data_IF_408018555069
#
_entry.id   IF_408018555069
#
_cell.length_a   1.000
_cell.length_b   1.000
_cell.length_c   1.000
_cell.angle_alpha   90.00
_cell.angle_beta   90.00
_cell.angle_gamma   90.00
#
_symmetry.space_group_name_H-M   'P 1'
#
loop_
_entity.id
_entity.type
_entity.pdbx_description
1 polymer ?
#
# COMPACT_ATOMS: atom_id res chain seq x y z
N UNK A 1 -5.64 10.36 6.36
CA UNK A 1 -5.66 11.33 5.17
C UNK A 1 -4.31 10.85 4.67
N UNK A 2 -4.78 10.24 3.30
CA UNK A 2 -3.43 9.26 3.02
C UNK A 2 -2.82 9.65 1.37
N UNK A 3 -2.05 9.40 1.03
CA UNK A 3 -1.94 9.90 -0.46
C UNK A 3 -0.39 10.98 -0.60
N UNK A 4 0.38 10.80 -1.40
CA UNK A 4 1.29 11.48 -1.24
C UNK A 4 0.92 12.94 -1.76
N UNK A 5 -0.40 13.85 -2.28
CA UNK A 5 -0.98 14.74 -2.06
C UNK A 5 -1.84 14.52 -1.02
N UNK A 6 -1.84 13.68 -0.12
CA UNK A 6 -3.17 14.13 1.16
C UNK A 6 -4.34 13.95 0.56
N UNK A 7 -5.11 13.85 -0.58
CA UNK A 7 -6.61 13.46 -0.99
C UNK A 7 -6.55 12.63 -0.58
N UNK A 8 -6.44 11.37 0.17
CA UNK A 8 -7.17 10.20 0.87
C UNK A 8 -6.69 9.44 -0.28
N UNK A 9 -6.42 9.20 -1.41
CA UNK A 9 -5.90 8.36 -2.97
C UNK A 9 -4.12 8.60 -3.29
N UNK A 10 -4.19 7.14 -3.60
CA UNK A 10 -2.64 7.09 -3.69
C UNK A 10 -2.09 7.39 -5.36
N UNK A 11 -2.09 8.84 -5.76
CA UNK A 11 -2.13 9.85 -6.73
C UNK A 11 -0.86 10.15 -6.66
N UNK A 12 -0.15 10.43 -7.47
CA UNK A 12 1.06 10.27 -7.48
C UNK A 12 1.56 11.54 -9.19
N UNK A 13 2.69 11.99 -8.77
CA UNK A 13 3.05 12.89 -9.75
C UNK A 13 5.21 13.00 -10.22
N UNK A 14 5.74 13.69 -11.16
CA UNK A 14 7.09 13.81 -11.46
C UNK A 14 7.89 13.92 -9.88
N UNK A 15 7.34 15.12 -8.94
CA UNK A 15 7.77 14.84 -7.69
C UNK A 15 7.91 13.95 -6.87
N UNK A 16 7.10 12.99 -6.76
CA UNK A 16 7.07 11.40 -5.99
C UNK A 16 8.16 10.54 -6.39
N UNK A 17 9.06 10.93 -6.53
CA UNK A 17 9.97 9.83 -6.25
C UNK A 17 10.21 8.72 -5.65
N UNK A 18 9.42 8.39 -4.76
CA UNK A 18 8.99 7.00 -4.01
C UNK A 18 8.12 6.29 -4.41
N UNK A 19 7.37 6.84 -5.58
CA UNK A 19 6.37 6.07 -5.95
C UNK A 19 5.05 5.51 -5.24
N UNK A 20 4.88 6.60 -4.00
CA UNK A 20 3.67 6.18 -3.13
C UNK A 20 2.03 5.72 -3.68
N UNK A 21 2.27 4.61 -4.10
CA UNK A 21 1.04 4.55 -5.34
C UNK A 21 0.18 3.05 -5.17
N UNK A 22 0.87 2.04 -3.87
CA UNK A 22 0.00 1.11 -3.38
C UNK A 22 -0.97 1.81 -2.31
N UNK A 23 -1.69 1.48 -2.02
CA UNK A 23 -2.83 1.44 -1.24
C UNK A 23 -2.94 0.14 0.04
N UNK A 24 -1.82 0.14 0.67
CA UNK A 24 -1.97 -0.73 1.87
C UNK A 24 -2.68 -1.01 2.86
N UNK A 25 -3.25 -2.15 3.20
CA UNK A 25 -3.65 -2.08 4.65
C UNK A 25 -2.85 -2.60 5.38
N UNK A 26 -2.05 -2.10 6.34
CA UNK A 26 -0.75 -2.15 6.75
C UNK A 26 -1.14 -3.10 7.97
N UNK A 27 -0.33 -3.96 8.29
CA UNK A 27 0.03 -5.51 9.04
C UNK A 27 1.15 -5.27 10.08
N UNK A 28 0.88 -5.61 11.41
CA UNK A 28 1.77 -5.55 12.46
C UNK A 28 3.80 -6.49 11.59
N UNK A 29 3.09 -7.11 10.81
CA UNK A 29 4.40 -7.84 10.12
C UNK A 29 5.21 -7.16 9.05
N UNK A 30 4.14 -6.16 8.15
CA UNK A 30 4.93 -5.53 7.71
C UNK A 30 5.39 -3.91 8.24
N UNK A 31 5.11 -3.54 8.87
CA UNK A 31 5.48 -2.70 9.92
C UNK A 31 6.84 -3.09 10.18
N UNK A 32 6.87 -4.19 10.91
CA UNK A 32 8.11 -4.36 11.60
C UNK A 32 9.61 -4.38 10.36
N UNK A 33 8.62 -5.06 9.29
CA UNK A 33 9.76 -5.14 8.17
C UNK A 33 10.38 -3.81 7.72
N UNK A 34 9.50 -3.00 7.76
CA UNK A 34 9.74 -1.47 7.08
C UNK A 34 10.37 -0.96 7.87
N UNK A 35 10.89 -1.06 9.09
CA UNK A 35 10.73 -0.59 9.83
C UNK A 35 12.62 -0.98 9.92
N UNK A 36 12.54 -2.53 9.85
CA UNK A 36 13.85 -3.51 9.57
C UNK A 36 14.88 -2.74 8.68
N UNK A 37 14.10 -2.03 7.28
CA UNK A 37 14.87 -1.78 6.19
C UNK A 37 14.86 -0.24 6.59
N UNK A 38 14.55 0.52 7.32
CA UNK A 38 14.77 1.60 7.37
C UNK A 38 13.86 2.91 7.31
N UNK A 39 12.53 1.74 6.72
CA UNK A 39 11.11 2.95 6.81
C UNK A 39 10.44 2.65 8.28
N UNK A 40 10.82 3.53 9.24
CA UNK A 40 10.09 3.81 10.21
C UNK A 40 8.47 4.43 9.74
N UNK A 41 7.23 3.58 9.86
CA UNK A 41 5.91 3.67 9.24
C UNK A 41 5.20 3.47 10.53
N UNK A 42 5.67 3.50 12.15
CA UNK A 42 5.32 3.62 13.11
C UNK A 42 5.45 4.72 14.24
N UNK A 43 6.43 5.28 13.95
CA UNK A 43 6.78 6.45 14.70
C UNK A 43 6.17 7.35 14.34
N UNK A 44 4.97 8.49 15.02
CA UNK A 44 5.11 9.81 14.75
C UNK A 44 5.72 10.54 14.52
N UNK A 45 5.16 11.43 13.20
CA UNK A 45 6.06 12.66 12.84
C UNK A 45 5.35 13.93 12.61
N UNK A 46 4.56 14.38 14.09
CA UNK A 46 3.99 15.52 13.41
C UNK A 46 4.60 16.91 12.71
N UNK A 47 5.40 17.24 12.44
CA UNK A 47 6.32 18.06 11.70
C UNK A 47 5.81 17.75 10.02
N UNK A 48 5.52 16.54 10.15
CA UNK A 48 5.49 15.97 8.64
C UNK A 48 3.95 16.06 8.97
N UNK A 49 3.18 16.30 9.66
CA UNK A 49 1.77 15.22 9.79
C UNK A 49 1.41 14.26 9.63
N UNK A 50 2.71 12.80 9.86
CA UNK A 50 2.30 11.95 9.79
C UNK A 50 2.06 11.17 11.52
N UNK A 51 0.58 10.63 11.19
CA UNK A 51 0.40 10.21 12.65
C UNK A 51 1.44 8.99 13.58
N UNK A 52 2.36 8.24 12.15
CA UNK A 52 2.67 7.11 12.81
C UNK A 52 1.43 6.12 12.58
N UNK A 53 1.65 5.14 11.84
CA UNK A 53 0.51 3.99 11.63
C UNK A 53 0.43 2.60 12.18
N UNK A 54 -1.03 2.30 12.50
CA UNK A 54 -1.22 0.91 13.53
C UNK A 54 -1.69 -0.57 12.12
N UNK A 55 -1.78 -1.37 12.60
CA UNK A 55 -2.14 -2.62 11.93
C UNK A 55 -3.75 -2.15 11.46
N UNK A 56 -3.92 -2.66 10.26
CA UNK A 56 -5.27 -2.38 9.99
C UNK A 56 -5.31 -0.94 9.36
N UNK A 57 -4.57 -0.23 9.46
CA UNK A 57 -4.42 1.37 8.82
C UNK A 57 -3.88 1.22 7.44
N UNK A 58 -5.05 1.99 6.60
CA UNK A 58 -4.74 2.41 4.75
C UNK A 58 -3.92 3.70 4.93
N UNK A 59 -2.97 3.27 4.19
CA UNK A 59 -2.18 3.95 3.73
C UNK A 59 -1.46 3.81 2.17
N UNK A 60 -1.33 5.23 1.61
CA UNK A 60 0.11 5.03 0.54
C UNK A 60 1.06 4.46 0.57
N UNK A 61 1.69 3.78 0.70
CA UNK A 61 3.27 3.20 0.82
C UNK A 61 3.64 3.36 -0.39
N UNK A 62 5.31 3.31 -0.49
CA UNK A 62 6.26 3.41 -1.62
C UNK A 62 6.37 1.72 -2.43
N UNK A 63 5.71 2.12 -3.98
CA UNK A 63 5.44 0.93 -4.54
C UNK A 63 7.27 -0.27 -3.98
N UNK A 64 8.35 0.75 -4.20
CA UNK A 64 9.69 0.01 -3.95
C UNK A 64 9.92 -0.68 -2.60
N UNK A 65 8.89 -0.25 -1.89
CA UNK A 65 9.36 -0.67 -0.37
C UNK A 65 8.33 -2.10 0.04
N UNK A 66 7.37 -1.80 -0.70
CA UNK A 66 5.99 -2.67 -0.88
C UNK A 66 7.00 -3.75 -1.59
N UNK A 67 7.22 -3.66 -2.56
CA UNK A 67 7.99 -5.02 -3.61
C UNK A 67 9.04 -6.07 -2.49
N UNK A 68 9.79 -4.54 -1.76
CA UNK A 68 11.04 -5.51 -0.99
C UNK A 68 10.38 -6.25 -0.38
N UNK A 69 9.15 -5.60 0.48
CA UNK A 69 8.59 -6.72 0.96
C UNK A 69 7.63 -7.79 0.64
N UNK A 70 7.43 -7.89 -0.25
CA UNK A 70 6.90 -8.70 -0.79
C UNK A 70 8.15 -9.84 -1.03
N UNK A 71 9.14 -9.42 -2.07
CA UNK A 71 10.28 -10.21 -1.42
C UNK A 71 10.72 -10.94 -0.66
N UNK A 72 10.67 -10.26 0.35
CA UNK A 72 11.17 -10.89 1.89
C UNK A 72 9.73 -11.62 2.89
N UNK A 73 9.04 -11.53 1.89
CA UNK A 73 7.76 -12.70 2.19
C UNK A 73 6.47 -12.13 3.20
N UNK A 74 6.48 -10.45 3.51
CA UNK A 74 6.42 -9.48 4.92
C UNK A 74 5.19 -8.62 4.09
N UNK A 75 5.07 -8.77 2.46
CA UNK A 75 3.94 -7.80 1.85
C UNK A 75 2.67 -7.86 2.56
N UNK A 76 2.30 -6.55 2.57
CA UNK A 76 0.75 -6.02 3.42
C UNK A 76 -0.15 -5.68 2.27
N UNK A 77 -1.21 -6.42 2.62
CA UNK A 77 -2.93 -6.65 1.65
C UNK A 77 -2.89 -5.39 0.78
N UNK A 78 -3.10 -5.25 -0.21
CA UNK A 78 -3.62 -4.18 -0.75
C UNK A 78 -4.95 -4.19 -1.60
N UNK A 79 -5.71 -2.53 -1.60
CA UNK A 79 -6.95 -2.44 -2.07
C UNK A 79 -6.48 -1.79 -3.50
N UNK A 80 -6.77 -2.60 -4.45
CA UNK A 80 -6.55 -2.47 -5.68
C UNK A 80 -7.11 -1.17 -5.85
N UNK A 81 -8.41 -0.88 -6.11
CA UNK A 81 -9.49 0.16 -6.40
C UNK A 81 -8.80 1.59 -6.11
N UNK A 82 -8.04 1.39 -5.43
CA UNK A 82 -7.30 2.42 -4.77
C UNK A 82 -5.92 2.59 -4.59
N UNK A 83 -5.35 1.76 -5.54
CA UNK A 83 -3.45 1.64 -5.80
C UNK A 83 -3.97 2.40 -7.16
N UNK A 84 -2.55 2.98 -7.36
CA UNK A 84 -2.04 3.51 -8.69
C UNK A 84 -2.06 3.26 -9.67
N UNK A 85 -2.19 2.86 -10.86
CA UNK A 85 -1.59 2.16 -11.96
C UNK A 85 -0.22 2.40 -11.94
N UNK A 86 0.65 3.56 -12.37
CA UNK A 86 1.82 3.46 -12.12
C UNK A 86 3.08 2.52 -11.45
N UNK A 87 2.27 1.96 -10.49
CA UNK A 87 2.79 0.98 -10.00
C UNK A 87 3.29 -0.20 -10.33
N UNK A 88 2.15 -0.77 -11.66
CA UNK A 88 2.86 -1.73 -12.60
C UNK A 88 3.96 -1.49 -13.57
N UNK A 89 4.76 -0.27 -13.69
CA UNK A 89 6.30 -0.28 -13.66
C UNK A 89 7.21 -1.26 -13.05
N UNK A 90 7.00 -1.36 -11.50
CA UNK A 90 7.31 -1.99 -10.81
C UNK A 90 6.93 -3.62 -10.42
N UNK A 91 5.57 -4.23 -10.33
CA UNK A 91 5.14 -4.41 -9.59
C UNK A 91 4.19 -5.13 -10.58
N UNK A 92 3.96 -6.51 -11.19
CA UNK A 92 2.70 -7.22 -11.91
C UNK A 92 1.89 -6.98 -10.98
N UNK A 93 0.99 -7.13 -11.97
CA UNK A 93 -0.71 -6.94 -11.55
C UNK A 93 -1.06 -8.25 -10.82
N UNK A 94 -0.81 -9.51 -11.68
CA UNK A 94 -0.85 -10.31 -11.31
C UNK A 94 -0.58 -10.79 -9.51
N UNK A 95 0.84 -9.96 -8.97
CA UNK A 95 1.20 -10.07 -7.60
C UNK A 95 0.53 -9.38 -6.66
N UNK A 96 -0.15 -8.00 -7.40
CA UNK A 96 -0.86 -6.76 -6.62
C UNK A 96 -2.15 -7.89 -6.59
N UNK A 97 -3.06 -8.66 -7.70
CA UNK A 97 -3.92 -9.38 -7.13
C UNK A 97 -3.83 -10.52 -6.68
N UNK A 98 -3.28 -11.16 -6.03
CA UNK A 98 -2.19 -12.33 -4.90
C UNK A 98 -2.52 -11.63 -3.57
N UNK A 99 -2.62 -9.93 -3.45
CA UNK A 99 -2.85 -9.45 -2.17
C UNK A 99 -3.90 -8.83 -2.45
N UNK A 100 -4.61 -8.49 -2.74
CA UNK A 100 -5.49 -7.47 -2.72
C UNK A 100 -6.90 -8.15 -2.15
N UNK A 101 -7.78 -7.11 -1.00
CA UNK A 101 -8.77 -7.24 -0.03
C UNK A 101 -10.22 -6.60 -0.44
N UNK A 102 -10.01 -6.24 -1.92
CA UNK A 102 -11.56 -5.82 -2.29
C UNK A 102 -11.47 -5.89 -4.06
N UNK A 103 -11.23 -7.07 -4.37
CA UNK A 103 -11.54 -7.74 -5.73
C UNK A 103 -12.06 -8.78 -5.18
N UNK A 104 -13.04 -9.49 -5.27
CA UNK A 104 -13.40 -11.14 -4.95
C UNK A 104 -12.47 -12.20 -6.26
N UNK A 105 -12.08 -13.05 -5.85
CA UNK A 105 -11.47 -13.87 -6.43
C UNK A 105 -12.20 -14.80 -7.17
N UNK A 106 -13.39 -14.52 -7.39
CA UNK A 106 -14.63 -14.96 -8.73
C UNK A 106 -15.58 -14.06 -8.60
N UNK A 107 -15.77 -13.42 -9.99
CA UNK A 107 -16.70 -12.58 -10.33
C UNK A 107 -18.29 -13.32 -9.77
N UNK A 108 -18.67 -14.65 -9.76
CA UNK A 108 -19.81 -15.27 -9.17
C UNK A 108 -19.61 -14.23 -8.19
N UNK A 109 -19.27 -14.17 -6.95
CA UNK A 109 -19.79 -13.32 -5.67
C UNK A 109 -19.91 -12.27 -5.72
N UNK A 110 -20.44 -11.45 -6.94
CA UNK A 110 -20.85 -10.30 -7.16
C UNK A 110 -21.98 -10.36 -7.33
N UNK A 111 -22.74 -11.73 -7.80
CA UNK A 111 -23.92 -12.16 -7.88
C UNK A 111 -24.90 -12.12 -6.33
N UNK A 112 -23.73 -12.21 -5.51
CA UNK A 112 -24.74 -12.86 -4.12
C UNK A 112 -24.18 -11.11 -3.68
N UNK A 113 -24.19 -10.13 -4.10
CA UNK A 113 -24.25 -8.53 -3.68
C UNK A 113 -25.40 -8.11 -4.20
N UNK A 114 -26.43 -8.76 -5.23
CA UNK A 114 -27.32 -7.83 -5.41
C UNK A 114 -28.85 -8.68 -4.73
#
# INVERSE_FOLDING_TARGET
MTGFYRDGCCSTGPEDLGSHTICAVVSAEFLAHQRAIGNDLSTPMPEYRFPGLRPGDRWCVTARNWLRAHEDGAAAPVVLASTHEAVLALVPLAVLEHYAVDVPGDLSALDDLS
#
